data_IF_152959950272
#
_entry.id   IF_152959950272
#
_cell.length_a   1.000
_cell.length_b   1.000
_cell.length_c   1.000
_cell.angle_alpha   90.00
_cell.angle_beta   90.00
_cell.angle_gamma   90.00
#
_symmetry.space_group_name_H-M   'P 1'
#
loop_
_entity.id
_entity.type
_entity.pdbx_description
1 polymer ?
#
# COMPACT_ATOMS: atom_id res chain seq x y z
N UNK A 1 -30.00 -20.44 31.77
CA UNK A 1 -28.33 -20.10 31.59
C UNK A 1 -27.81 -19.97 30.29
N UNK A 2 -27.77 -18.62 30.28
CA UNK A 2 -27.11 -17.49 29.07
C UNK A 2 -25.52 -16.68 29.90
N UNK A 3 -24.64 -16.98 28.57
CA UNK A 3 -23.21 -16.68 29.52
C UNK A 3 -23.09 -15.27 29.42
N UNK A 4 -22.47 -14.93 30.25
CA UNK A 4 -22.17 -13.30 30.73
C UNK A 4 -21.33 -12.86 29.71
N UNK A 5 -21.30 -11.29 29.49
CA UNK A 5 -20.58 -10.25 29.40
C UNK A 5 -19.49 -10.14 29.61
N UNK A 6 -18.17 -10.11 28.70
CA UNK A 6 -16.97 -9.35 29.23
C UNK A 6 -16.50 -7.88 28.73
N UNK A 7 -16.71 -7.12 29.22
CA UNK A 7 -15.76 -5.84 29.15
C UNK A 7 -14.11 -5.50 29.68
N UNK A 8 -13.46 -5.30 28.97
CA UNK A 8 -12.32 -4.47 29.12
C UNK A 8 -11.61 -3.97 30.24
N UNK A 9 -10.34 -4.00 30.47
CA UNK A 9 -9.52 -3.11 31.42
C UNK A 9 -8.05 -3.28 30.75
N UNK A 10 -7.78 -2.10 30.62
CA UNK A 10 -6.45 -1.26 29.78
C UNK A 10 -5.02 -1.76 30.98
N UNK A 11 -3.79 -1.95 30.17
CA UNK A 11 -2.86 -1.87 30.77
C UNK A 11 -2.79 0.27 31.39
N UNK A 12 -1.30 -0.71 31.98
CA UNK A 12 -0.96 1.17 32.66
C UNK A 12 0.75 1.04 31.79
N UNK A 13 0.70 2.45 31.55
CA UNK A 13 2.39 2.81 31.25
C UNK A 13 2.90 3.00 31.77
N UNK A 14 4.10 1.91 32.23
CA UNK A 14 5.41 2.95 32.83
C UNK A 14 6.30 3.88 32.53
N UNK A 15 6.35 4.98 33.20
CA UNK A 15 7.49 6.09 33.23
C UNK A 15 8.78 5.63 33.78
N UNK A 16 9.87 5.80 33.30
CA UNK A 16 11.26 5.85 34.00
C UNK A 16 11.65 7.12 34.13
N UNK A 17 11.72 7.61 35.23
CA UNK A 17 12.33 8.69 35.97
C UNK A 17 13.84 8.60 35.81
N UNK A 18 14.79 9.16 35.61
CA UNK A 18 16.03 9.22 35.13
C UNK A 18 16.66 10.89 36.63
N UNK A 19 16.66 10.18 37.69
CA UNK A 19 17.26 10.80 38.96
C UNK A 19 18.71 10.65 38.93
N UNK A 20 19.71 11.96 38.67
CA UNK A 20 20.76 12.77 39.46
C UNK A 20 21.06 14.18 38.84
N UNK A 21 20.67 15.07 39.87
CA UNK A 21 21.37 16.11 40.11
C UNK A 21 22.79 16.09 40.43
N UNK A 22 23.24 17.36 40.02
CA UNK A 22 24.64 17.99 40.81
C UNK A 22 25.30 18.85 39.93
N UNK A 23 25.02 19.96 40.17
CA UNK A 23 25.70 20.98 40.72
C UNK A 23 27.08 21.17 40.08
N UNK A 24 27.71 22.25 39.85
CA UNK A 24 27.41 23.90 40.37
C UNK A 24 28.67 24.98 39.56
N UNK A 25 28.18 25.87 38.76
CA UNK A 25 29.42 26.92 38.47
C UNK A 25 30.46 27.18 38.35
N UNK A 26 31.10 28.68 37.69
CA UNK A 26 30.86 29.73 36.96
C UNK A 26 31.67 29.88 35.74
N UNK A 27 31.50 31.02 34.95
CA UNK A 27 31.26 32.01 34.34
C UNK A 27 32.98 32.05 33.71
N UNK A 28 32.65 32.57 32.44
CA UNK A 28 32.93 33.89 31.88
C UNK A 28 32.45 34.16 30.25
N UNK A 29 32.00 35.75 30.52
CA UNK A 29 31.54 36.07 28.96
C UNK A 29 32.83 36.60 28.13
N UNK A 30 32.64 36.05 26.81
CA UNK A 30 32.31 36.47 25.75
C UNK A 30 31.32 37.22 25.10
N UNK A 31 31.17 38.38 24.63
CA UNK A 31 30.33 38.65 23.08
C UNK A 31 30.33 38.05 22.29
N UNK A 32 29.64 38.24 20.84
CA UNK A 32 29.78 38.54 19.61
C UNK A 32 28.28 38.75 19.45
N UNK A 33 27.86 40.08 19.22
CA UNK A 33 27.01 40.75 18.57
C UNK A 33 27.05 40.47 17.01
N UNK A 34 26.01 39.67 16.39
CA UNK A 34 26.23 39.38 15.01
C UNK A 34 24.32 39.73 14.96
N UNK A 35 24.38 41.02 14.24
CA UNK A 35 23.21 41.86 13.87
C UNK A 35 22.40 40.81 13.25
N UNK A 36 21.24 40.64 13.19
CA UNK A 36 19.66 40.31 12.69
C UNK A 36 19.42 41.95 11.80
N UNK A 37 19.68 41.81 10.35
CA UNK A 37 18.88 42.83 10.14
C UNK A 37 17.46 42.26 9.58
N UNK A 38 16.07 43.21 9.61
CA UNK A 38 15.02 43.39 9.70
C UNK A 38 15.22 43.51 7.75
N UNK A 39 14.29 42.31 6.97
CA UNK A 39 13.92 42.68 5.92
C UNK A 39 12.14 42.60 5.84
N UNK A 40 12.35 44.19 5.96
CA UNK A 40 10.12 44.71 5.75
C UNK A 40 9.76 44.00 4.41
N UNK A 41 8.74 43.67 4.29
CA UNK A 41 7.63 43.48 3.16
C UNK A 41 7.82 44.46 2.24
N UNK A 42 7.75 44.33 0.58
CA UNK A 42 7.23 45.33 0.02
C UNK A 42 5.95 45.40 0.10
N UNK A 43 5.68 46.12 -0.59
CA UNK A 43 3.72 46.73 -0.45
C UNK A 43 2.93 45.92 -1.69
N UNK A 44 1.87 45.54 -1.65
CA UNK A 44 1.15 44.88 -2.21
C UNK A 44 0.62 46.43 -2.89
N UNK A 45 0.49 46.09 -4.56
CA UNK A 45 -0.70 47.10 -5.30
C UNK A 45 -1.92 46.18 -5.76
N UNK A 46 -2.67 46.82 -5.59
CA UNK A 46 -4.09 46.81 -5.87
C UNK A 46 -4.37 46.82 -7.61
N UNK A 47 -4.71 45.58 -7.96
CA UNK A 47 -6.07 45.67 -9.55
C UNK A 47 -5.23 46.83 -10.65
N UNK A 48 -5.45 45.63 -11.62
CA UNK A 48 -6.61 46.32 -12.88
C UNK A 48 -6.25 45.59 -14.17
N UNK A 49 -7.22 44.59 -14.46
CA UNK A 49 -7.50 44.77 -16.12
C UNK A 49 -6.74 43.90 -16.92
N UNK A 50 -7.66 42.74 -16.72
CA UNK A 50 -8.06 41.96 -18.37
C UNK A 50 -7.09 41.58 -19.39
N UNK A 51 -7.58 40.03 -19.88
CA UNK A 51 -7.37 39.53 -20.83
C UNK A 51 -6.30 38.72 -21.28
N UNK A 52 -6.79 37.54 -21.12
CA UNK A 52 -6.29 36.62 -22.32
C UNK A 52 -4.99 35.11 -21.98
N UNK A 53 -5.12 34.47 -21.76
CA UNK A 53 -4.99 33.03 -21.84
C UNK A 53 -6.32 32.18 -21.40
N UNK A 54 -7.03 31.51 -22.48
CA UNK A 54 -7.72 30.67 -22.05
C UNK A 54 -6.83 29.19 -21.73
N UNK A 55 -6.51 28.53 -20.81
CA UNK A 55 -5.84 27.37 -20.29
C UNK A 55 -6.90 26.40 -21.31
N UNK A 56 -6.38 26.28 -22.26
CA UNK A 56 -6.42 24.49 -23.05
C UNK A 56 -6.50 23.64 -22.50
N UNK A 57 -7.80 23.10 -21.98
CA UNK A 57 -7.93 21.94 -21.30
C UNK A 57 -7.38 21.01 -22.41
N UNK A 58 -5.98 20.17 -22.30
CA UNK A 58 -5.42 19.10 -23.33
C UNK A 58 -5.77 18.29 -22.76
N UNK A 59 -6.80 17.60 -22.95
CA UNK A 59 -8.10 16.83 -22.39
C UNK A 59 -7.12 15.53 -23.02
N UNK A 60 -6.23 15.30 -22.91
CA UNK A 60 -5.50 13.89 -23.47
C UNK A 60 -6.22 12.97 -22.83
N UNK A 61 -6.93 12.56 -24.45
CA UNK A 61 -7.49 10.87 -24.42
C UNK A 61 -6.94 9.73 -23.87
N UNK A 62 -6.47 9.72 -22.20
CA UNK A 62 -5.70 8.46 -21.68
C UNK A 62 -6.79 7.50 -22.07
N UNK A 63 -6.07 6.78 -23.00
CA UNK A 63 -6.48 5.32 -23.57
C UNK A 63 -6.97 4.33 -21.94
N UNK A 64 -8.00 3.24 -22.13
CA UNK A 64 -8.01 2.58 -21.27
C UNK A 64 -6.68 1.80 -20.13
N UNK A 65 -6.46 2.58 -19.01
CA UNK A 65 -5.92 2.47 -18.23
C UNK A 65 -5.80 0.77 -18.05
N UNK A 66 -4.20 0.48 -17.93
CA UNK A 66 -4.07 -0.81 -18.13
C UNK A 66 -4.50 -1.25 -16.87
N UNK A 67 -5.34 -2.00 -16.39
CA UNK A 67 -5.61 -2.73 -15.31
C UNK A 67 -4.05 -3.72 -14.80
N UNK A 68 -3.77 -2.84 -13.30
CA UNK A 68 -2.75 -3.26 -12.95
C UNK A 68 -2.44 -4.89 -12.72
N UNK A 69 -3.30 -5.86 -12.73
CA UNK A 69 -3.08 -7.20 -12.59
C UNK A 69 -4.28 -8.01 -14.15
N UNK A 70 -3.72 -8.54 -14.93
CA UNK A 70 -4.26 -9.03 -16.03
C UNK A 70 -4.78 -10.78 -15.73
N UNK A 71 -5.90 -10.79 -15.21
CA UNK A 71 -6.39 -12.90 -15.32
C UNK A 71 -6.31 -13.43 -16.45
N UNK A 72 -5.90 -14.62 -16.16
CA UNK A 72 -6.33 -15.77 -17.53
C UNK A 72 -7.65 -15.88 -17.30
N UNK A 73 -8.23 -16.98 -18.45
CA UNK A 73 -9.76 -17.82 -18.32
C UNK A 73 -9.39 -18.73 -17.32
N UNK A 74 -8.49 -19.27 -17.00
CA UNK A 74 -8.24 -20.60 -16.63
C UNK A 74 -8.61 -20.02 -14.84
N UNK A 75 -8.24 -18.98 -14.27
CA UNK A 75 -7.61 -17.85 -13.43
C UNK A 75 -8.98 -17.47 -13.20
N UNK A 76 -9.80 -16.76 -13.96
CA UNK A 76 -11.10 -16.28 -13.80
C UNK A 76 -12.55 -17.53 -13.28
N UNK A 77 -12.06 -18.96 -14.01
CA UNK A 77 -13.20 -19.70 -13.87
C UNK A 77 -13.01 -20.13 -12.29
N UNK A 78 -11.70 -20.20 -12.03
CA UNK A 78 -11.26 -20.51 -10.45
C UNK A 78 -11.92 -19.97 -9.88
N UNK A 79 -11.77 -19.12 -9.97
CA UNK A 79 -12.29 -17.79 -9.08
C UNK A 79 -13.65 -17.50 -8.82
N UNK A 80 -14.44 -17.83 -9.88
CA UNK A 80 -16.09 -18.09 -10.11
C UNK A 80 -16.63 -18.86 -9.41
N UNK A 81 -15.80 -20.51 -9.63
CA UNK A 81 -15.98 -21.67 -8.70
C UNK A 81 -16.04 -21.29 -6.97
N UNK A 82 -14.76 -20.37 -6.76
CA UNK A 82 -14.56 -19.85 -5.01
C UNK A 82 -15.80 -19.11 -4.61
N UNK A 83 -15.95 -18.08 -5.35
CA UNK A 83 -17.09 -17.16 -4.99
C UNK A 83 -18.66 -17.71 -5.40
N UNK A 84 -18.82 -19.42 -6.14
CA UNK A 84 -20.30 -19.66 -6.32
C UNK A 84 -20.57 -20.20 -5.01
N UNK A 85 -20.05 -20.39 -3.94
CA UNK A 85 -20.29 -20.50 -2.55
C UNK A 85 -21.22 -19.56 -2.19
N UNK A 86 -22.65 -19.43 -1.58
CA UNK A 86 -23.03 -17.97 -1.29
C UNK A 86 -22.38 -18.20 0.58
N UNK A 87 -22.56 -19.12 1.24
CA UNK A 87 -22.03 -19.31 2.35
C UNK A 87 -20.99 -18.03 2.86
N UNK A 88 -20.26 -17.88 2.51
CA UNK A 88 -19.15 -16.79 2.82
C UNK A 88 -18.84 -15.99 1.60
N UNK A 89 -19.31 -15.03 1.28
CA UNK A 89 -18.75 -14.20 0.24
C UNK A 89 -17.56 -13.33 0.59
N UNK A 90 -16.56 -13.62 0.40
CA UNK A 90 -14.99 -13.42 0.24
C UNK A 90 -14.56 -13.42 -0.59
N UNK A 91 -13.99 -11.81 -0.86
CA UNK A 91 -12.97 -11.61 -2.17
C UNK A 91 -11.31 -11.93 -1.76
N UNK A 92 -11.12 -12.46 -3.26
CA UNK A 92 -9.24 -12.76 -2.88
C UNK A 92 -8.74 -11.17 -3.10
N UNK A 93 -7.61 -11.17 -2.11
CA UNK A 93 -6.77 -10.16 -1.96
C UNK A 93 -5.88 -10.32 -2.31
N UNK A 94 -4.49 -10.07 -2.92
CA UNK A 94 -3.64 -10.72 -3.77
C UNK A 94 -2.53 -9.29 -2.57
N UNK A 95 -1.55 -9.86 -1.85
CA UNK A 95 -0.41 -9.29 -0.86
C UNK A 95 1.09 -9.36 -1.46
N UNK A 96 2.04 -9.50 -1.01
CA UNK A 96 3.27 -9.27 -0.85
C UNK A 96 3.56 -10.14 0.70
N UNK A 97 4.95 -10.65 0.92
CA UNK A 97 5.01 -11.53 2.09
C UNK A 97 6.26 -11.58 2.00
N UNK A 98 7.00 -10.98 3.45
CA UNK A 98 8.79 -10.99 2.85
C UNK A 98 9.01 -12.62 3.62
N UNK A 99 10.08 -13.21 2.70
CA UNK A 99 10.51 -14.49 2.97
C UNK A 99 12.15 -14.46 3.01
N UNK A 100 12.71 -14.23 4.17
CA UNK A 100 14.31 -14.66 4.26
C UNK A 100 14.85 -12.94 3.91
N UNK A 101 16.06 -12.86 3.87
CA UNK A 101 16.99 -11.54 4.38
C UNK A 101 16.62 -10.44 2.99
N UNK A 102 15.93 -11.10 1.60
CA UNK A 102 15.79 -9.91 0.60
C UNK A 102 14.70 -11.01 -0.24
N UNK A 103 14.22 -11.49 -0.16
CA UNK A 103 12.78 -12.28 -0.66
C UNK A 103 11.84 -11.79 0.36
N UNK A 104 10.60 -11.72 -1.35
CA UNK A 104 9.05 -11.74 -1.15
C UNK A 104 8.34 -12.73 -1.70
N UNK A 105 7.20 -13.12 -1.53
CA UNK A 105 6.21 -14.06 -2.08
C UNK A 105 4.87 -13.37 -2.16
N UNK A 106 4.41 -14.09 -2.97
CA UNK A 106 2.72 -13.18 -3.16
C UNK A 106 1.90 -14.37 -1.87
N UNK A 107 1.09 -13.73 -1.92
CA UNK A 107 0.13 -13.94 -0.65
C UNK A 107 -1.20 -13.76 -0.81
N UNK A 108 -2.22 -14.89 -0.70
CA UNK A 108 -3.56 -15.00 -1.08
C UNK A 108 -4.13 -14.69 0.37
N UNK A 109 -5.12 -14.10 0.69
CA UNK A 109 -6.27 -13.80 1.97
C UNK A 109 -7.45 -13.65 1.46
N UNK A 110 -8.25 -14.18 1.70
CA UNK A 110 -9.85 -13.64 1.70
C UNK A 110 -10.08 -12.77 2.92
N UNK A 111 -10.48 -12.30 2.30
CA UNK A 111 -11.08 -11.04 3.52
C UNK A 111 -13.08 -10.64 2.76
N UNK A 112 -13.79 -10.05 3.55
CA UNK A 112 -14.97 -9.62 3.46
C UNK A 112 -15.04 -8.26 2.46
N UNK A 113 -14.72 -7.67 3.21
CA UNK A 113 -14.47 -6.28 2.36
C UNK A 113 -13.10 -5.52 2.30
N UNK A 114 -13.15 -4.96 0.75
CA UNK A 114 -12.07 -4.17 0.78
C UNK A 114 -11.79 -3.14 1.77
N UNK A 115 -10.37 -3.19 1.62
CA UNK A 115 -9.75 -1.79 2.76
C UNK A 115 -9.57 -0.37 1.35
N UNK A 116 -9.53 0.42 2.35
CA UNK A 116 -9.14 1.77 1.88
C UNK A 116 -8.51 1.98 0.79
N UNK A 117 -7.33 1.33 0.93
CA UNK A 117 -5.61 1.32 0.39
C UNK A 117 -5.55 -0.13 -0.65
N UNK A 118 -6.79 -0.54 -0.73
CA UNK A 118 -6.56 -1.97 -1.83
C UNK A 118 -6.87 -1.16 -2.97
N UNK A 119 -6.56 -1.86 -4.20
CA UNK A 119 -6.99 -1.26 -5.80
C UNK A 119 -8.04 -2.32 -5.87
N UNK A 120 -9.07 -2.21 -6.09
CA UNK A 120 -10.01 -3.39 -7.18
C UNK A 120 -9.93 -3.30 -8.51
N UNK A 121 -9.41 -4.83 -8.64
CA UNK A 121 -9.52 -4.97 -10.00
C UNK A 121 -10.43 -5.77 -10.41
N UNK A 122 -11.45 -5.55 -11.24
CA UNK A 122 -12.80 -6.46 -12.39
C UNK A 122 -12.51 -6.48 -13.74
N UNK A 123 -12.74 -7.99 -13.40
CA UNK A 123 -12.07 -8.49 -14.93
C UNK A 123 -13.40 -9.80 -15.47
N UNK A 124 -14.27 -9.93 -16.23
CA UNK A 124 -14.84 -10.83 -16.76
C UNK A 124 -16.03 -11.12 -15.39
N UNK A 125 -16.61 -10.09 -14.81
CA UNK A 125 -17.15 -10.16 -13.34
C UNK A 125 -16.95 -10.78 -12.70
N UNK A 126 -15.32 -10.84 -12.23
CA UNK A 126 -15.03 -11.65 -11.19
C UNK A 126 -13.97 -10.01 -10.87
N UNK A 127 -14.42 -10.11 -9.03
CA UNK A 127 -13.16 -8.69 -8.70
C UNK A 127 -12.41 -9.58 -7.35
N UNK A 128 -11.26 -9.27 -7.85
CA UNK A 128 -10.04 -9.19 -6.86
C UNK A 128 -9.30 -7.96 -6.54
N UNK A 129 -8.73 -8.21 -5.21
CA UNK A 129 -7.92 -6.44 -4.61
C UNK A 129 -6.86 -7.51 -4.23
N UNK A 130 -6.42 -6.03 -4.51
CA UNK A 130 -4.51 -6.02 -4.58
C UNK A 130 -4.43 -5.07 -3.23
N UNK A 131 -3.04 -5.33 -2.42
CA UNK A 131 -2.55 -4.79 -1.31
C UNK A 131 -1.65 -3.67 -1.97
N UNK A 132 -1.74 -2.29 -1.37
CA UNK A 132 -0.94 -1.54 -2.36
C UNK A 132 0.09 -1.66 -2.17
N UNK A 133 0.92 -2.26 -1.21
CA UNK A 133 2.34 -2.73 -1.03
C UNK A 133 2.74 -4.10 -2.19
N UNK A 134 1.75 -4.55 -2.57
CA UNK A 134 1.90 -5.40 -3.43
C UNK A 134 1.65 -4.75 -5.27
N UNK A 135 0.99 -3.67 -5.25
CA UNK A 135 0.47 -3.13 -6.27
C UNK A 135 1.65 -3.08 -7.43
N UNK A 136 2.90 -2.43 -6.75
CA UNK A 136 4.04 -1.85 -7.63
C UNK A 136 4.62 -3.04 -8.20
N UNK A 137 4.64 -4.17 -7.26
CA UNK A 137 5.36 -5.82 -7.56
C UNK A 137 4.26 -5.96 -8.81
N UNK A 138 3.21 -5.89 -9.09
CA UNK A 138 2.27 -6.66 -9.71
C UNK A 138 1.91 -5.91 -11.51
N UNK A 139 2.53 -4.57 -11.26
CA UNK A 139 1.71 -3.86 -12.64
C UNK A 139 2.47 -4.62 -13.49
N UNK A 140 0.97 -4.97 -14.68
CA UNK A 140 1.52 -5.43 -15.44
C UNK A 140 2.05 -6.91 -15.89
N UNK A 141 1.55 -7.78 -14.42
CA UNK A 141 1.58 -9.45 -14.24
C UNK A 141 0.70 -9.65 -14.81
N UNK A 142 0.66 -11.41 -15.19
CA UNK A 142 -0.53 -12.15 -14.98
C UNK A 142 -0.82 -13.04 -14.36
N UNK A 143 -1.67 -13.37 -13.47
CA UNK A 143 -2.25 -14.64 -13.12
C UNK A 143 -3.06 -15.54 -13.47
N UNK A 144 -2.31 -16.46 -13.59
CA UNK A 144 -2.80 -18.02 -13.98
C UNK A 144 -3.56 -19.07 -13.00
N UNK A 145 -4.16 -20.02 -13.50
CA UNK A 145 -4.61 -21.04 -12.30
C UNK A 145 -3.92 -22.17 -13.09
N UNK A 146 -2.84 -22.48 -12.71
CA UNK A 146 -2.26 -24.19 -12.93
C UNK A 146 -2.95 -25.62 -11.66
N UNK A 147 -3.45 -26.14 -12.44
CA UNK A 147 -3.94 -27.37 -11.94
C UNK A 147 -3.60 -29.07 -12.28
N UNK A 148 -2.46 -29.33 -11.62
CA UNK A 148 -1.39 -30.73 -12.04
C UNK A 148 -2.25 -31.49 -11.11
N UNK A 149 -1.88 -32.95 -11.65
CA UNK A 149 -2.88 -34.26 -10.61
C UNK A 149 -2.05 -33.99 -9.20
N UNK A 150 -1.02 -33.57 -8.77
CA UNK A 150 -0.57 -32.94 -7.39
C UNK A 150 -0.89 -31.94 -6.66
N UNK A 151 -1.25 -31.10 -7.12
CA UNK A 151 -1.24 -29.08 -7.00
C UNK A 151 -2.04 -28.33 -7.68
N UNK A 152 -2.72 -27.57 -7.17
CA UNK A 152 -3.42 -26.50 -7.88
C UNK A 152 -3.58 -25.25 -6.67
N UNK A 153 -2.98 -24.10 -7.96
CA UNK A 153 -2.18 -23.40 -7.17
C UNK A 153 -2.10 -21.84 -8.56
N UNK A 154 -2.26 -20.81 -7.86
CA UNK A 154 -2.42 -19.84 -8.82
C UNK A 154 -0.86 -19.26 -8.99
N UNK A 155 -0.42 -19.26 -10.35
CA UNK A 155 0.72 -19.19 -10.60
C UNK A 155 0.45 -17.52 -11.15
N UNK A 156 1.79 -16.78 -10.86
CA UNK A 156 2.23 -15.07 -11.15
C UNK A 156 3.16 -15.02 -12.13
N UNK A 157 3.06 -14.43 -13.52
CA UNK A 157 3.70 -13.98 -14.72
C UNK A 157 4.55 -12.59 -14.54
N UNK A 158 5.48 -12.18 -13.26
CA UNK A 158 5.50 -10.97 -13.86
C UNK A 158 6.73 -10.83 -14.22
N UNK A 159 6.40 -9.88 -15.26
CA UNK A 159 8.19 -9.46 -16.44
C UNK A 159 8.64 -8.73 -15.26
N UNK A 160 9.08 -7.88 -14.45
CA UNK A 160 9.80 -7.27 -13.74
C UNK A 160 10.51 -7.74 -13.00
N UNK A 161 10.12 -9.31 -12.58
CA UNK A 161 11.27 -10.11 -11.83
C UNK A 161 12.13 -10.35 -12.14
N UNK A 162 13.45 -10.30 -11.70
CA UNK A 162 14.42 -10.58 -12.33
C UNK A 162 15.09 -12.06 -12.03
N UNK A 163 14.78 -12.23 -10.48
CA UNK A 163 15.23 -13.34 -9.88
C UNK A 163 14.47 -14.10 -9.46
N UNK A 164 13.92 -15.53 -9.49
CA UNK A 164 13.40 -15.99 -8.84
C UNK A 164 13.95 -17.12 -8.08
N UNK A 165 13.51 -17.50 -7.02
CA UNK A 165 14.44 -18.52 -5.88
C UNK A 165 14.44 -19.62 -6.80
N UNK A 166 15.31 -21.03 -6.26
CA UNK A 166 15.59 -22.25 -7.01
C UNK A 166 14.62 -22.58 -7.07
N UNK A 167 13.48 -22.37 -5.82
CA UNK A 167 12.57 -23.10 -5.32
C UNK A 167 10.91 -22.72 -6.11
N UNK A 168 11.50 -21.69 -6.74
CA UNK A 168 9.81 -20.99 -7.36
C UNK A 168 9.26 -20.51 -6.59
N UNK A 169 8.88 -20.36 -4.96
CA UNK A 169 8.37 -19.67 -4.40
C UNK A 169 8.31 -18.15 -3.77
N UNK A 170 9.34 -18.03 -4.13
CA UNK A 170 9.65 -16.40 -4.12
C UNK A 170 10.17 -15.80 -4.92
N UNK A 171 10.75 -14.42 -4.97
CA UNK A 171 10.96 -13.80 -5.83
C UNK A 171 11.48 -12.70 -5.58
N UNK A 172 12.84 -11.54 -5.93
CA UNK A 172 13.54 -10.23 -5.91
C UNK A 172 13.02 -9.50 -6.98
N UNK A 173 12.55 -8.70 -6.85
CA UNK A 173 12.00 -7.23 -7.82
C UNK A 173 12.79 -6.39 -8.00
#
# INVERSE_FOLDING_TARGET
>A
MLPTIRILASKPAARHLCSTCGLLTPLRRVASVIHVSPVAPPPLPSASTEAMAAVRKNTVKRGPRRAALTLTASAVSRLRQLYANPSDPKLLKIGTKKKGCSGQTYSLEYVTHPSKLDEVIEQDGVKVLIDSKALFSLVGSEMDYVEDKLSSQFVFHNPNVKEMCGCGMSFMT
#
